data_IF_159094592236
#
_entry.id   IF_159094592236
#
_cell.length_a   1.000
_cell.length_b   1.000
_cell.length_c   1.000
_cell.angle_alpha   90.00
_cell.angle_beta   90.00
_cell.angle_gamma   90.00
#
_symmetry.space_group_name_H-M   'P 1'
#
loop_
_entity.id
_entity.type
_entity.pdbx_description
1 polymer ?
#
# COMPACT_ATOMS: atom_id res chain seq x y z
N UNK A 1 10.77 -0.38 -23.62
CA UNK A 1 10.05 -1.17 -23.88
C UNK A 1 8.80 -0.95 -23.96
N UNK A 2 8.10 -1.10 -24.79
CA UNK A 2 6.78 -0.85 -25.26
C UNK A 2 5.97 -1.28 -24.07
N UNK A 3 4.95 0.03 -23.68
CA UNK A 3 4.15 -0.36 -22.24
C UNK A 3 3.03 -1.07 -23.30
N UNK A 4 2.37 -2.29 -22.15
CA UNK A 4 1.53 -3.07 -22.75
C UNK A 4 0.25 -2.28 -22.01
N UNK A 5 -0.85 -1.57 -22.64
CA UNK A 5 -1.94 -1.01 -22.40
C UNK A 5 -2.83 -2.21 -22.43
N UNK A 6 -3.36 -2.59 -21.08
CA UNK A 6 -4.77 -3.47 -20.91
C UNK A 6 -6.02 -1.95 -20.34
N UNK A 7 -6.21 -1.76 -21.26
CA UNK A 7 -7.13 -0.99 -21.96
C UNK A 7 -8.66 -1.73 -21.17
N UNK A 8 -9.39 -1.66 -19.92
CA UNK A 8 -10.01 -2.23 -19.57
C UNK A 8 -11.47 -1.63 -20.57
N UNK A 9 -12.28 -2.61 -20.75
CA UNK A 9 -13.62 -2.10 -21.58
C UNK A 9 -14.48 -1.18 -20.89
N UNK A 10 -14.42 -1.26 -19.57
CA UNK A 10 -15.56 -0.77 -18.86
C UNK A 10 -14.54 0.16 -17.40
N UNK A 11 -15.22 0.44 -16.15
CA UNK A 11 -14.82 0.67 -15.12
C UNK A 11 -14.34 -0.45 -14.55
N UNK A 12 -13.17 0.64 -13.77
CA UNK A 12 -12.27 -0.80 -13.17
C UNK A 12 -11.48 0.03 -11.82
N UNK A 13 -11.40 0.04 -10.42
CA UNK A 13 -10.81 0.39 -9.61
C UNK A 13 -9.83 -0.77 -9.01
N UNK A 14 -8.46 -0.81 -8.45
CA UNK A 14 -7.86 -1.09 -8.37
C UNK A 14 -7.30 -0.59 -6.79
N UNK A 15 -7.63 -1.42 -6.16
CA UNK A 15 -7.70 -1.34 -4.04
C UNK A 15 -6.15 -1.06 -4.19
N UNK A 16 -5.43 -0.29 -3.93
CA UNK A 16 -4.35 -0.86 -3.52
C UNK A 16 -3.66 -0.87 -2.13
N UNK A 17 -3.07 -2.04 -1.81
CA UNK A 17 -2.70 -2.44 -0.37
C UNK A 17 -1.54 -2.25 -0.29
N UNK A 18 -0.83 -1.60 0.37
CA UNK A 18 0.64 -1.78 0.51
C UNK A 18 1.60 -3.36 0.17
N UNK A 19 2.67 -3.15 -0.17
CA UNK A 19 3.54 -3.99 -0.95
C UNK A 19 2.81 -5.46 -1.43
N UNK A 20 1.53 -5.21 -1.76
CA UNK A 20 1.03 -6.01 -3.07
C UNK A 20 1.24 -5.77 -4.33
N UNK A 21 2.49 -5.54 -4.84
CA UNK A 21 2.46 -5.55 -6.16
C UNK A 21 1.93 -3.97 -7.20
N UNK A 22 1.52 -2.98 -6.22
CA UNK A 22 1.31 -2.24 -6.75
C UNK A 22 1.38 -1.38 -7.59
N UNK A 23 2.70 -1.00 -8.27
CA UNK A 23 3.78 -0.35 -9.36
C UNK A 23 3.59 -1.69 -10.63
N UNK A 24 3.93 -3.09 -10.39
CA UNK A 24 3.83 -3.85 -11.56
C UNK A 24 1.95 -3.63 -12.04
N UNK A 25 0.81 -3.76 -11.47
CA UNK A 25 -0.68 -3.69 -11.79
C UNK A 25 -0.70 -2.11 -12.16
N UNK A 26 0.02 -1.49 -11.58
CA UNK A 26 -0.70 0.24 -12.40
C UNK A 26 0.22 0.31 -13.49
N UNK A 27 1.42 -0.09 -13.99
CA UNK A 27 2.04 0.67 -15.02
C UNK A 27 2.03 -0.66 -15.74
N UNK A 28 1.64 -1.87 -15.42
CA UNK A 28 1.73 -2.35 -16.46
C UNK A 28 0.67 -3.41 -16.94
N UNK A 29 -0.50 -3.66 -15.79
CA UNK A 29 -1.91 -3.90 -16.21
C UNK A 29 -2.68 -2.56 -16.68
N UNK A 30 -2.86 -1.84 -15.58
CA UNK A 30 -3.64 -0.39 -15.83
C UNK A 30 -3.43 0.59 -17.36
N UNK A 31 -1.79 0.59 -17.07
CA UNK A 31 -1.52 1.48 -18.21
C UNK A 31 -1.68 2.96 -17.64
N UNK A 32 -1.93 3.28 -16.50
CA UNK A 32 -2.22 4.73 -16.18
C UNK A 32 -1.38 5.27 -16.10
N UNK A 33 -0.70 6.48 -16.15
CA UNK A 33 -0.09 7.85 -16.50
C UNK A 33 0.21 7.56 -15.14
N UNK A 34 1.58 7.32 -14.64
CA UNK A 34 1.99 7.98 -12.96
C UNK A 34 1.70 9.22 -12.53
N UNK A 35 0.43 9.72 -12.05
CA UNK A 35 0.50 10.83 -11.55
C UNK A 35 1.03 11.19 -10.08
N UNK A 36 1.91 11.11 -10.18
CA UNK A 36 2.95 11.48 -9.19
C UNK A 36 2.55 12.94 -8.10
N UNK A 37 1.52 13.20 -8.65
CA UNK A 37 0.69 13.92 -7.86
C UNK A 37 -0.49 13.35 -6.91
N UNK A 38 -1.46 12.07 -6.89
CA UNK A 38 -2.06 11.52 -6.64
C UNK A 38 -1.53 10.94 -5.11
N UNK A 39 -0.36 10.67 -5.42
CA UNK A 39 0.30 9.18 -4.12
C UNK A 39 1.17 10.00 -3.18
N UNK A 40 0.89 11.64 -3.04
CA UNK A 40 2.02 12.28 -1.91
C UNK A 40 0.73 12.98 -1.13
N UNK A 41 -0.57 12.29 -0.70
CA UNK A 41 -0.96 12.22 0.37
C UNK A 41 -0.78 12.52 1.99
N UNK A 42 0.36 13.28 2.30
CA UNK A 42 0.40 13.16 3.46
C UNK A 42 -0.53 14.07 4.35
N UNK A 43 -1.27 13.26 5.33
CA UNK A 43 -1.63 13.90 6.74
C UNK A 43 -1.81 15.40 6.51
N UNK A 44 -2.60 16.59 6.29
CA UNK A 44 -2.20 17.92 7.00
C UNK A 44 -1.33 18.02 7.87
N UNK A 45 -1.26 17.87 8.76
CA UNK A 45 -0.76 18.07 10.19
C UNK A 45 0.25 17.69 10.34
N UNK A 46 0.67 16.49 9.87
CA UNK A 46 2.04 16.12 9.47
C UNK A 46 2.80 16.73 8.95
N UNK A 47 2.18 17.19 7.44
CA UNK A 47 2.77 18.09 6.76
C UNK A 47 3.27 19.64 7.52
N UNK A 48 1.99 19.84 8.31
CA UNK A 48 2.21 21.19 8.89
C UNK A 48 3.63 20.91 10.01
N UNK A 49 3.86 19.72 10.81
CA UNK A 49 4.86 19.45 11.57
C UNK A 49 6.28 19.18 11.00
N UNK A 50 5.88 18.74 9.84
CA UNK A 50 7.35 18.51 9.03
C UNK A 50 8.20 20.24 8.28
N UNK A 51 6.98 20.85 7.95
CA UNK A 51 7.51 22.03 7.57
C UNK A 51 8.29 22.98 8.59
N UNK A 52 7.85 22.56 9.86
CA UNK A 52 8.67 23.07 10.81
C UNK A 52 9.84 22.73 11.15
N UNK A 53 10.44 21.47 10.69
CA UNK A 53 11.58 20.87 10.84
C UNK A 53 12.02 20.67 9.16
N UNK A 54 12.93 21.78 8.95
CA UNK A 54 13.50 21.50 7.14
C UNK A 54 14.39 20.30 7.38
N UNK A 55 15.08 20.02 8.04
CA UNK A 55 16.08 19.13 8.13
C UNK A 55 15.82 17.65 8.42
N UNK A 56 14.70 17.44 8.87
CA UNK A 56 13.46 16.07 8.93
C UNK A 56 12.71 15.85 7.65
N UNK A 57 12.17 16.97 7.01
CA UNK A 57 11.30 17.21 5.34
C UNK A 57 12.52 16.55 4.64
N UNK A 58 13.82 16.51 4.77
CA UNK A 58 14.90 16.82 3.57
C UNK A 58 15.45 15.36 3.57
N UNK A 59 15.47 14.79 4.59
CA UNK A 59 15.80 13.35 5.90
C UNK A 59 15.12 12.68 5.00
N UNK A 60 13.69 12.71 5.00
CA UNK A 60 12.47 11.71 4.53
C UNK A 60 12.37 12.01 3.27
N UNK A 61 12.46 12.99 2.78
CA UNK A 61 12.11 13.43 1.11
C UNK A 61 13.54 13.89 0.26
N UNK A 62 14.78 12.98 0.21
CA UNK A 62 15.81 13.52 -0.10
C UNK A 62 16.35 14.84 -1.25
N UNK A 63 14.56 13.89 -2.33
CA UNK A 63 14.97 14.15 -3.92
C UNK A 63 13.98 15.67 -3.59
N UNK A 64 13.78 16.13 -2.93
CA UNK A 64 12.83 17.80 -2.55
C UNK A 64 13.93 18.25 -3.13
N UNK A 65 14.36 18.65 -4.02
CA UNK A 65 15.47 19.78 -4.09
C UNK A 65 14.90 21.37 -3.91
N UNK A 66 15.90 22.03 -3.16
CA UNK A 66 15.52 23.57 -2.17
C UNK A 66 14.80 24.73 -2.98
N UNK A 67 14.25 24.50 -3.88
CA UNK A 67 12.88 25.45 -4.23
C UNK A 67 11.68 25.42 -3.15
N UNK A 68 11.25 26.70 -3.04
CA UNK A 68 10.26 27.32 -2.88
C UNK A 68 8.65 26.76 -3.34
N UNK A 69 9.06 26.22 -4.84
CA UNK A 69 8.32 25.69 -5.84
C UNK A 69 8.13 24.23 -5.42
N UNK A 70 9.12 23.54 -4.93
CA UNK A 70 8.84 22.03 -4.75
C UNK A 70 7.94 21.58 -3.50
N UNK A 71 8.31 22.35 -2.38
CA UNK A 71 7.60 22.82 -1.12
C UNK A 71 5.89 23.16 -1.47
N UNK A 72 5.66 23.85 -2.19
CA UNK A 72 4.48 24.37 -2.92
C UNK A 72 3.67 23.36 -3.52
N UNK A 73 4.73 22.55 -4.08
CA UNK A 73 4.01 20.97 -4.99
C UNK A 73 3.48 20.26 -4.17
N UNK A 74 3.80 20.05 -2.98
CA UNK A 74 3.52 19.45 -1.91
C UNK A 74 2.05 19.83 -1.11
N UNK A 75 2.36 21.04 -1.00
CA UNK A 75 1.23 22.14 -0.38
C UNK A 75 -0.24 22.16 -1.25
N UNK A 76 0.21 21.97 -2.59
CA UNK A 76 -0.85 22.43 -3.54
C UNK A 76 -1.23 21.22 -3.76
N UNK A 77 -0.66 19.74 -3.79
CA UNK A 77 -1.16 18.46 -4.00
C UNK A 77 -1.91 17.93 -2.63
N UNK A 78 -1.67 18.88 -1.68
CA UNK A 78 -2.60 18.28 -0.36
C UNK A 78 -4.36 18.58 -0.92
N UNK A 79 -4.48 19.36 -2.00
CA UNK A 79 -5.96 18.94 -2.69
C UNK A 79 -5.68 17.64 -3.48
N UNK A 80 -6.27 16.50 -3.14
CA UNK A 80 -6.52 15.45 -3.96
C UNK A 80 -7.51 16.12 -4.89
N UNK A 81 -7.10 16.23 -6.14
CA UNK A 81 -8.15 16.02 -7.10
C UNK A 81 -9.29 15.15 -7.12
N UNK A 82 -10.34 15.71 -8.07
CA UNK A 82 -11.65 14.72 -7.70
C UNK A 82 -11.10 13.50 -8.40
N UNK A 83 -11.63 12.23 -7.77
CA UNK A 83 -11.32 11.05 -8.70
C UNK A 83 -11.73 11.06 -10.30
N UNK A 84 -11.33 9.72 -10.67
CA UNK A 84 -11.88 9.79 -12.46
C UNK A 84 -13.53 8.99 -11.80
N UNK A 85 -14.42 9.84 -13.10
CA UNK A 85 -15.73 8.88 -12.41
C UNK A 85 -16.24 7.95 -13.31
N UNK A 86 -14.99 7.73 -14.19
CA UNK A 86 -15.13 6.69 -15.16
C UNK A 86 -13.75 6.43 -15.62
N UNK A 87 -13.29 5.12 -16.12
CA UNK A 87 -12.81 4.03 -16.48
C UNK A 87 -11.72 3.73 -15.63
N UNK A 88 -10.33 3.47 -15.81
CA UNK A 88 -9.95 2.64 -15.21
C UNK A 88 -8.95 3.69 -14.05
N UNK A 89 -8.79 3.13 -12.70
CA UNK A 89 -8.80 3.87 -11.56
C UNK A 89 -7.70 3.21 -10.54
N UNK A 90 -6.71 3.41 -9.58
CA UNK A 90 -5.98 3.23 -8.21
C UNK A 90 -6.72 3.67 -7.32
N UNK A 91 -7.03 3.47 -6.07
CA UNK A 91 -7.06 4.02 -5.37
C UNK A 91 -5.48 4.10 -4.41
N UNK A 92 -4.86 4.83 -4.33
CA UNK A 92 -3.39 4.49 -3.33
C UNK A 92 -3.39 4.22 -2.23
N UNK A 93 -2.21 4.44 -0.88
CA UNK A 93 -2.54 3.83 0.12
C UNK A 93 -3.83 5.03 0.68
N UNK A 94 -5.28 4.88 -0.08
CA UNK A 94 -6.09 5.67 0.50
C UNK A 94 -7.58 4.63 0.73
N UNK A 95 -7.72 5.28 2.02
CA UNK A 95 -9.18 4.47 2.27
C UNK A 95 -10.40 4.50 1.31
N UNK A 96 -11.11 3.62 0.73
CA UNK A 96 -11.88 4.53 0.12
C UNK A 96 -13.24 5.03 0.33
N UNK A 97 -13.75 4.37 1.48
CA UNK A 97 -14.74 5.13 2.47
C UNK A 97 -14.62 6.36 2.70
N UNK A 98 -13.48 7.18 3.17
CA UNK A 98 -12.54 8.17 3.23
C UNK A 98 -12.66 9.24 2.13
N UNK A 99 -12.34 8.63 1.15
CA UNK A 99 -12.73 8.88 -0.58
C UNK A 99 -14.16 9.51 -0.53
N UNK A 100 -15.30 8.89 -0.27
CA UNK A 100 -16.19 8.83 -0.63
C UNK A 100 -16.94 9.90 -0.08
N UNK A 101 -16.80 9.87 1.07
CA UNK A 101 -17.16 10.51 2.69
C UNK A 101 -16.12 12.47 2.17
N UNK A 102 -15.26 12.38 1.46
CA UNK A 102 -15.05 13.71 1.34
C UNK A 102 -14.80 14.29 -0.20
N UNK A 103 -15.88 13.61 -0.35
CA UNK A 103 -16.49 13.95 -2.44
C UNK A 103 -15.59 13.68 -3.37
N UNK A 104 -14.48 12.73 -3.18
CA UNK A 104 -13.07 12.42 -3.69
C UNK A 104 -14.15 11.65 -5.04
N UNK A 105 -14.14 10.48 -4.19
CA UNK A 105 -14.58 9.04 -5.26
C UNK A 105 -16.26 9.31 -5.17
N UNK A 106 -17.12 9.62 -6.29
CA UNK A 106 -18.42 8.84 -6.18
C UNK A 106 -18.91 7.64 -5.97
N UNK A 107 -20.28 7.66 -4.85
CA UNK A 107 -20.64 6.42 -4.81
C UNK A 107 -20.99 5.54 -5.77
N UNK A 108 -21.52 6.46 -6.83
CA UNK A 108 -21.93 5.59 -8.10
C UNK A 108 -20.87 5.11 -8.36
N UNK A 109 -19.55 5.68 -8.92
CA UNK A 109 -18.46 5.16 -9.68
C UNK A 109 -17.84 3.67 -8.92
N UNK A 110 -18.02 4.01 -7.67
CA UNK A 110 -17.31 3.36 -6.69
C UNK A 110 -17.76 1.95 -6.63
N UNK A 111 -19.23 2.11 -6.58
CA UNK A 111 -20.53 0.75 -6.65
C UNK A 111 -20.27 0.11 -8.08
N UNK A 112 -20.37 0.97 -9.03
CA UNK A 112 -20.67 0.56 -10.36
C UNK A 112 -19.20 -0.43 -11.31
N UNK A 113 -18.16 -0.14 -10.93
CA UNK A 113 -16.88 -0.53 -10.87
C UNK A 113 -16.75 -2.20 -10.44
N UNK A 114 -16.15 -2.35 -11.66
CA UNK A 114 -15.21 -3.22 -11.80
C UNK A 114 -14.03 -3.32 -10.50
N UNK A 115 -14.21 -4.27 -9.30
CA UNK A 115 -12.95 -4.19 -8.07
C UNK A 115 -11.88 -5.25 -8.03
N UNK A 116 -10.90 -4.48 -8.18
CA UNK A 116 -9.94 -6.07 -7.81
C UNK A 116 -8.70 -5.21 -6.74
N UNK A 117 -8.13 -6.18 -5.90
CA UNK A 117 -7.05 -6.24 -4.83
C UNK A 117 -6.02 -7.32 -4.89
N UNK A 118 -4.87 -7.28 -4.73
CA UNK A 118 -3.95 -7.99 -4.52
C UNK A 118 -3.38 -8.45 -3.12
N UNK A 119 -3.51 -9.59 -2.62
CA UNK A 119 -3.22 -9.44 -1.11
C UNK A 119 -1.71 -10.43 -1.53
N UNK A 120 -1.03 -10.63 -0.21
CA UNK A 120 0.01 -11.12 0.05
C UNK A 120 0.17 -12.27 1.15
N UNK A 121 0.98 -13.30 1.48
CA UNK A 121 1.36 -14.00 2.52
C UNK A 121 1.33 -12.53 3.91
N UNK A 122 1.06 -12.78 5.23
CA UNK A 122 0.96 -11.69 5.96
C UNK A 122 2.58 -11.36 6.95
N UNK A 123 3.32 -13.08 6.83
CA UNK A 123 4.40 -12.92 6.75
C UNK A 123 5.76 -12.04 5.91
N UNK A 124 5.20 -12.65 4.80
CA UNK A 124 5.94 -12.05 3.76
C UNK A 124 5.95 -10.67 3.31
N UNK A 125 4.15 -9.87 3.38
CA UNK A 125 4.37 -8.41 3.70
C UNK A 125 5.11 -8.10 4.61
N UNK A 126 4.98 -8.52 5.63
CA UNK A 126 5.69 -7.62 7.14
C UNK A 126 7.03 -7.39 7.01
N UNK A 127 7.99 -8.97 6.21
CA UNK A 127 9.28 -8.84 6.03
C UNK A 127 9.77 -7.87 4.95
N UNK A 128 8.48 -7.58 3.63
CA UNK A 128 8.77 -6.54 2.56
C UNK A 128 8.80 -4.91 3.06
N UNK A 129 8.16 -4.99 4.11
CA UNK A 129 7.79 -3.28 4.57
C UNK A 129 8.91 -3.42 5.76
N UNK A 130 9.66 -4.41 6.15
CA UNK A 130 10.52 -4.00 6.99
C UNK A 130 12.12 -3.91 6.50
N UNK A 131 12.38 -4.78 5.15
CA UNK A 131 13.28 -4.44 4.15
C UNK A 131 13.30 -2.57 3.71
N UNK A 132 11.86 -2.93 3.48
CA UNK A 132 11.56 -1.27 2.18
C UNK A 132 12.21 -0.09 2.96
N UNK A 133 11.87 -0.46 4.81
CA UNK A 133 12.34 0.62 5.35
C UNK A 133 13.75 0.36 5.99
N UNK A 134 14.63 -0.51 6.05
CA UNK A 134 16.25 -0.85 6.38
C UNK A 134 16.55 -0.09 5.33
N UNK A 135 16.47 -0.40 4.07
CA UNK A 135 17.13 0.45 2.65
C UNK A 135 17.21 1.36 2.76
N UNK A 136 15.77 1.78 2.64
CA UNK A 136 15.46 3.55 2.26
C UNK A 136 15.76 4.54 3.18
N UNK A 137 15.93 4.33 5.04
CA UNK A 137 15.92 4.93 5.85
C UNK A 137 16.91 4.59 6.81
N UNK A 138 18.26 3.90 6.72
CA UNK A 138 19.05 3.49 7.38
C UNK A 138 18.28 3.42 8.50
N UNK A 139 17.38 2.11 8.38
CA UNK A 139 16.95 1.79 9.57
C UNK A 139 17.82 0.60 10.55
N UNK A 140 18.12 0.53 11.60
CA UNK A 140 19.09 -0.22 12.24
C UNK A 140 18.54 -1.49 13.36
N UNK A 141 17.61 -1.98 13.58
CA UNK A 141 16.93 -2.38 14.22
C UNK A 141 16.55 -4.10 13.57
N UNK A 142 17.04 -5.00 14.53
CA UNK A 142 17.14 -6.21 13.85
C UNK A 142 15.49 -6.53 13.58
N UNK A 143 15.01 -7.98 12.77
CA UNK A 143 13.86 -7.93 12.75
C UNK A 143 12.61 -8.46 13.72
N UNK A 144 13.68 -9.04 14.95
CA UNK A 144 12.52 -9.10 15.92
C UNK A 144 12.26 -8.14 16.79
N UNK A 145 13.33 -7.65 17.63
CA UNK A 145 13.11 -6.20 18.00
C UNK A 145 12.38 -5.49 17.47
N UNK A 146 12.10 -5.10 16.15
CA UNK A 146 10.70 -4.61 15.13
C UNK A 146 9.76 -5.04 15.04
N UNK A 147 9.40 -6.25 15.16
CA UNK A 147 8.35 -6.80 15.17
C UNK A 147 8.16 -6.62 16.91
N UNK A 148 8.91 -6.59 17.66
CA UNK A 148 8.27 -6.22 19.25
C UNK A 148 7.90 -5.28 19.57
N UNK A 149 8.38 -3.77 19.09
CA UNK A 149 7.41 -2.86 19.17
C UNK A 149 6.45 -2.73 18.09
N UNK A 150 6.73 -2.93 16.90
CA UNK A 150 5.02 -3.42 16.30
C UNK A 150 3.68 -3.52 16.83
N UNK A 151 3.93 -4.83 17.16
CA UNK A 151 3.15 -5.37 17.81
C UNK A 151 2.56 -4.85 19.55
N UNK A 152 3.61 -3.78 20.14
CA UNK A 152 3.04 -3.11 21.32
C UNK A 152 2.61 -1.92 20.57
N UNK A 153 2.84 -1.24 19.61
CA UNK A 153 1.83 -0.15 19.04
C UNK A 153 0.54 -0.65 18.50
N UNK A 154 0.79 -2.20 18.33
CA UNK A 154 -0.75 -2.60 17.56
C UNK A 154 -1.64 -3.03 18.55
N UNK A 155 -1.14 -3.40 20.17
CA UNK A 155 -2.04 -3.99 20.99
C UNK A 155 -2.73 -2.70 21.75
N UNK A 156 -1.64 -1.28 21.76
CA UNK A 156 -2.29 -0.07 22.56
C UNK A 156 -2.84 0.64 21.49
N UNK A 157 -2.92 0.08 20.09
CA UNK A 157 -4.24 1.01 19.18
C UNK A 157 -3.70 2.37 18.87
N UNK A 158 -2.46 2.22 18.71
CA UNK A 158 -1.54 3.68 18.24
C UNK A 158 -0.39 3.03 17.09
N UNK A 159 -1.36 2.02 15.77
CA UNK A 159 -0.81 2.18 14.88
C UNK A 159 -1.89 3.03 13.87
N UNK A 160 -1.45 4.03 12.73
CA UNK A 160 -2.29 5.33 12.61
C UNK A 160 -3.20 4.10 11.38
N UNK A 161 -4.65 4.65 11.73
CA UNK A 161 -5.41 3.98 10.82
C UNK A 161 -4.88 3.85 9.38
N UNK A 162 -5.89 3.22 8.82
CA UNK A 162 -5.80 3.74 7.35
C UNK A 162 -6.85 5.04 6.78
N UNK A 163 -7.19 5.57 6.08
CA UNK A 163 -7.27 7.19 6.25
C UNK A 163 -7.39 7.70 4.75
N UNK A 164 -7.28 9.00 4.81
CA UNK A 164 -7.86 10.44 3.61
C UNK A 164 -6.25 10.50 3.45
N UNK A 165 -5.34 9.38 3.65
CA UNK A 165 -3.97 10.05 3.26
C UNK A 165 -3.45 8.79 3.10
N UNK A 166 -2.21 8.82 2.09
CA UNK A 166 -1.39 8.20 1.23
C UNK A 166 -0.45 7.20 2.61
N UNK A 167 0.40 8.43 3.19
CA UNK A 167 1.05 8.23 4.08
C UNK A 167 0.54 9.13 5.82
N UNK A 168 0.57 7.87 6.91
CA UNK A 168 0.79 8.69 8.25
C UNK A 168 1.90 7.62 8.90
N UNK A 169 2.16 8.71 9.99
CA UNK A 169 3.44 8.38 10.66
C UNK A 169 2.97 8.18 12.05
N UNK A 170 4.06 7.35 12.97
CA UNK A 170 3.04 6.57 13.58
C UNK A 170 3.20 8.13 14.52
N UNK A 171 2.44 7.68 15.76
CA UNK A 171 2.33 8.79 16.98
C UNK A 171 3.71 9.32 17.11
N UNK A 172 4.27 11.02 18.38
CA UNK A 172 5.65 11.20 18.04
C UNK A 172 5.98 10.78 19.87
N UNK A 173 5.04 9.75 20.19
CA UNK A 173 5.12 8.72 21.58
C UNK A 173 5.88 7.66 20.81
N UNK A 174 5.95 7.45 20.13
CA UNK A 174 5.95 5.86 19.76
C UNK A 174 7.67 5.75 19.44
N UNK A 175 7.99 4.62 19.69
CA UNK A 175 9.69 4.10 19.12
C UNK A 175 9.64 4.28 17.75
N UNK A 176 8.66 3.78 17.09
CA UNK A 176 8.31 4.13 15.20
C UNK A 176 8.24 5.06 14.58
N UNK A 177 7.91 6.43 15.49
CA UNK A 177 7.92 8.01 14.87
C UNK A 177 8.90 8.11 14.01
N UNK A 178 10.16 8.35 14.31
CA UNK A 178 11.10 8.79 13.51
C UNK A 178 11.57 8.16 12.91
N UNK A 179 11.40 6.52 12.88
CA UNK A 179 11.52 5.28 12.08
C UNK A 179 11.20 4.75 11.05
N UNK A 180 9.84 5.33 10.85
CA UNK A 180 8.63 5.08 10.40
C UNK A 180 7.63 6.07 9.83
N UNK A 181 8.44 6.35 8.46
CA UNK A 181 6.99 7.25 8.15
C UNK A 181 5.33 6.87 7.40
N UNK A 182 5.39 5.48 7.21
CA UNK A 182 4.44 4.84 6.43
C UNK A 182 3.76 3.88 7.98
N UNK A 183 3.39 4.47 8.78
CA UNK A 183 2.63 4.09 9.91
C UNK A 183 1.26 3.14 9.68
N UNK A 184 0.45 4.09 8.86
CA UNK A 184 -0.78 3.41 8.41
C UNK A 184 -0.52 2.27 7.25
N UNK A 185 0.56 2.06 6.66
CA UNK A 185 1.26 0.50 6.21
C UNK A 185 1.08 -0.48 6.69
N UNK A 186 1.40 -1.10 8.17
CA UNK A 186 1.26 -2.01 9.01
C UNK A 186 -0.70 -2.63 9.12
N UNK A 187 -1.41 -1.83 8.88
CA UNK A 187 -2.30 -1.87 8.97
C UNK A 187 -2.65 -3.60 8.05
N UNK A 188 -3.65 -4.56 8.64
CA UNK A 188 -4.36 -5.75 8.12
C UNK A 188 -4.19 -5.31 6.81
N UNK A 189 -4.40 -6.37 5.89
CA UNK A 189 -4.61 -5.81 4.40
C UNK A 189 -6.38 -6.13 3.89
N UNK A 190 -7.11 -6.63 5.08
CA UNK A 190 -8.75 -6.51 5.09
C UNK A 190 -8.95 -4.98 5.16
N UNK A 191 -8.19 -4.44 6.15
CA UNK A 191 -8.80 -2.84 6.60
C UNK A 191 -9.10 -2.09 5.42
N UNK A 192 -7.95 -2.35 4.34
CA UNK A 192 -7.99 -1.54 3.14
C UNK A 192 -9.40 -1.92 2.35
N UNK A 193 -10.28 -2.57 2.64
CA UNK A 193 -10.70 -3.18 1.44
C UNK A 193 -12.42 -2.89 2.37
N UNK A 194 -13.64 -2.84 1.33
CA UNK A 194 -15.02 -2.71 1.61
C UNK A 194 -15.27 -3.65 2.74
N UNK A 195 -16.48 -3.55 3.81
CA UNK A 195 -16.69 -4.14 4.61
C UNK A 195 -16.98 -5.75 3.79
N UNK A 196 -17.96 -5.87 2.29
CA UNK A 196 -18.60 -6.48 1.38
C UNK A 196 -17.42 -6.72 0.36
N UNK A 197 -16.02 -6.91 0.47
CA UNK A 197 -15.07 -6.91 0.11
C UNK A 197 -15.53 -8.69 -0.98
N UNK A 198 -16.20 -9.55 -0.35
CA UNK A 198 -16.10 -10.82 -0.95
C UNK A 198 -17.06 -10.88 -1.43
N UNK A 199 -18.27 -9.98 -1.63
CA UNK A 199 -19.04 -10.51 -2.89
C UNK A 199 -18.60 -8.73 -4.14
N UNK A 200 -17.97 -8.20 -3.73
CA UNK A 200 -17.73 -7.08 -4.48
C UNK A 200 -16.04 -6.91 -4.96
N UNK A 201 -15.17 -7.78 -4.72
CA UNK A 201 -13.97 -7.22 -4.85
C UNK A 201 -13.18 -9.21 -5.46
N UNK A 202 -12.65 -8.50 -6.78
CA UNK A 202 -11.68 -9.62 -6.88
C UNK A 202 -10.42 -9.62 -6.26
N UNK A 203 -10.58 -10.81 -5.24
CA UNK A 203 -9.05 -10.84 -4.83
C UNK A 203 -8.19 -11.87 -5.54
N UNK A 204 -7.38 -11.32 -5.69
CA UNK A 204 -5.81 -11.87 -6.41
C UNK A 204 -4.71 -11.70 -5.58
N UNK A 205 -3.63 -12.93 -5.72
CA UNK A 205 -2.71 -13.21 -4.64
C UNK A 205 -1.41 -13.16 -5.02
N UNK A 206 -0.70 -12.49 -4.74
CA UNK A 206 0.81 -12.63 -5.19
C UNK A 206 1.50 -13.31 -5.13
N UNK A 207 1.38 -14.65 -4.77
CA UNK A 207 1.78 -15.87 -4.37
C UNK A 207 1.69 -16.71 -6.14
N UNK A 208 0.79 -16.63 -6.59
CA UNK A 208 0.15 -17.07 -7.82
C UNK A 208 -0.44 -16.09 -8.56
N UNK A 209 0.80 -14.78 -8.41
CA UNK A 209 0.43 -13.67 -9.65
C UNK A 209 0.28 -13.87 -11.00
N UNK A 210 1.36 -14.98 -11.91
CA UNK A 210 0.71 -14.30 -13.34
C UNK A 210 -0.72 -15.27 -13.55
N UNK A 211 -0.90 -16.64 -12.61
CA UNK A 211 -2.64 -16.90 -13.01
C UNK A 211 -3.40 -15.79 -12.28
N UNK A 212 -3.26 -15.13 -11.54
CA UNK A 212 -4.50 -13.97 -10.65
C UNK A 212 -4.58 -12.83 -12.37
N UNK A 213 -3.26 -12.55 -12.97
CA UNK A 213 -3.25 -12.09 -13.77
C UNK A 213 -3.69 -12.25 -15.25
N UNK A 214 -3.98 -13.70 -15.84
CA UNK A 214 -4.70 -13.91 -16.36
C UNK A 214 -6.01 -14.00 -16.02
N UNK A 215 -6.55 -14.12 -14.70
CA UNK A 215 -8.01 -14.36 -14.06
C UNK A 215 -8.25 -12.85 -14.49
N UNK A 216 -7.62 -12.06 -13.84
CA UNK A 216 -8.04 -10.26 -13.81
C UNK A 216 -8.04 -9.89 -15.50
N UNK A 217 -7.11 -10.16 -16.15
CA UNK A 217 -7.29 -9.74 -18.07
C UNK A 217 -8.77 -10.02 -18.38
N UNK A 218 -8.91 -11.70 -18.52
CA UNK A 218 -10.21 -12.14 -18.95
C UNK A 218 -11.33 -11.29 -17.86
N UNK A 219 -11.36 -11.26 -17.01
CA UNK A 219 -12.68 -10.69 -16.11
C UNK A 219 -12.57 -9.27 -16.71
N UNK A 220 -11.68 -8.09 -17.35
CA UNK A 220 -11.97 -6.94 -17.16
C UNK A 220 -12.17 -7.10 -19.35
N UNK A 221 -12.05 -8.47 -19.86
CA UNK A 221 -12.64 -8.49 -21.05
C UNK A 221 -11.77 -8.63 -22.29
N UNK A 222 -9.93 -8.82 -21.83
CA UNK A 222 -8.94 -9.34 -22.99
C UNK A 222 -8.94 -10.02 -23.43
N UNK A 223 -9.05 -10.11 -24.50
CA UNK A 223 -8.76 -11.41 -25.64
C UNK A 223 -7.71 -11.69 -26.34
N UNK A 224 -6.41 -10.94 -26.03
CA UNK A 224 -4.88 -11.15 -26.40
C UNK A 224 -4.18 -12.22 -25.94
N UNK A 225 -3.28 -11.86 -26.60
CA UNK A 225 -1.87 -13.66 -25.76
C UNK A 225 -1.18 -11.80 -24.74
N UNK A 226 -0.46 -11.81 -23.41
CA UNK A 226 0.13 -10.70 -22.79
C UNK A 226 1.57 -11.20 -23.03
N UNK A 227 2.38 -10.81 -22.57
CA UNK A 227 3.44 -10.60 -22.00
C UNK A 227 3.81 -10.98 -20.57
N UNK A 228 4.91 -11.71 -20.02
CA UNK A 228 5.06 -11.65 -18.58
C UNK A 228 4.90 -9.75 -17.68
N UNK A 229 4.26 -9.49 -16.77
CA UNK A 229 3.73 -8.70 -16.20
C UNK A 229 5.39 -8.32 -14.88
N UNK A 230 6.30 -7.38 -15.95
CA UNK A 230 7.04 -7.80 -14.94
C UNK A 230 7.27 -7.15 -13.14
N UNK A 231 7.67 -8.13 -12.54
CA UNK A 231 7.72 -7.93 -11.44
C UNK A 231 8.31 -6.74 -10.95
N UNK A 232 8.12 -5.50 -10.65
CA UNK A 232 8.95 -4.44 -10.29
C UNK A 232 9.32 -4.34 -8.84
N UNK A 233 10.31 -3.78 -8.24
CA UNK A 233 10.68 -3.76 -6.78
C UNK A 233 10.65 -4.82 -6.34
N UNK A 234 10.96 -6.18 -7.29
CA UNK A 234 11.16 -7.24 -6.42
C UNK A 234 13.03 -6.78 -6.05
N UNK A 235 12.93 -7.20 -4.67
CA UNK A 235 14.18 -7.42 -4.19
C UNK A 235 15.14 -8.02 -4.55
N UNK A 236 16.48 -7.56 -4.66
CA UNK A 236 17.77 -8.14 -5.16
C UNK A 236 18.18 -9.36 -4.44
N UNK A 237 17.34 -9.60 -3.41
CA UNK A 237 17.95 -11.33 -2.84
C UNK A 237 16.23 -11.98 -2.34
N UNK A 238 16.21 -12.60 -2.72
CA UNK A 238 14.70 -13.24 -2.35
C UNK A 238 15.34 -14.74 -0.53
N UNK A 239 15.63 -14.08 0.42
CA UNK A 239 15.77 -14.59 1.42
C UNK A 239 14.22 -15.16 1.73
N UNK A 240 14.44 -16.05 1.53
CA UNK A 240 12.79 -17.01 1.71
C UNK A 240 12.79 -15.90 2.96
N UNK A 241 11.23 -15.22 3.53
CA UNK A 241 10.53 -14.92 4.15
C UNK A 241 10.52 -15.39 5.76
N UNK A 242 10.87 -16.73 5.58
CA UNK A 242 10.66 -18.06 6.33
C UNK A 242 11.89 -17.69 7.40
N UNK A 243 13.36 -17.13 6.58
CA UNK A 243 14.37 -16.91 7.72
C UNK A 243 14.54 -15.76 8.80
N UNK A 244 13.58 -15.01 8.38
CA UNK A 244 13.31 -13.96 9.22
C UNK A 244 12.17 -14.46 10.51
N UNK A 245 11.52 -15.57 10.46
CA UNK A 245 11.08 -15.85 11.54
C UNK A 245 11.81 -17.25 12.17
N UNK A 246 12.44 -16.95 13.01
CA UNK A 246 13.68 -17.75 13.77
C UNK A 246 12.46 -17.98 15.14
N UNK A 247 12.48 -17.45 15.37
CA UNK A 247 11.49 -16.59 17.06
C UNK A 247 10.21 -17.09 17.13
N UNK A 248 10.07 -18.34 18.12
CA UNK A 248 8.62 -18.05 18.27
C UNK A 248 7.79 -17.18 18.45
N UNK A 249 7.91 -16.56 19.87
CA UNK A 249 7.30 -15.55 19.64
C UNK A 249 7.19 -14.19 18.85
N UNK A 250 8.25 -13.87 18.14
CA UNK A 250 8.08 -13.16 16.56
C UNK A 250 7.08 -13.47 15.66
N UNK A 251 6.95 -15.29 15.59
CA UNK A 251 5.48 -15.44 14.92
C UNK A 251 4.33 -15.12 15.32
N UNK A 252 4.07 -15.35 16.92
CA UNK A 252 2.72 -15.41 17.22
C UNK A 252 2.56 -13.90 17.47
N UNK A 253 3.33 -12.98 17.68
CA UNK A 253 3.20 -11.61 17.72
C UNK A 253 2.34 -11.15 16.45
N UNK A 254 3.14 -11.77 14.88
CA UNK A 254 2.43 -11.54 13.63
C UNK A 254 1.34 -12.65 13.68
N UNK A 255 0.96 -13.49 13.93
CA UNK A 255 -0.14 -14.03 14.10
C UNK A 255 -1.50 -13.25 15.10
N UNK A 256 -1.04 -12.65 15.92
CA UNK A 256 -1.92 -12.21 16.66
C UNK A 256 -1.80 -10.90 15.70
N UNK A 257 -1.03 -10.10 15.61
CA UNK A 257 -1.61 -8.45 14.48
C UNK A 257 -2.30 -8.72 13.13
N UNK A 258 -2.40 -9.78 12.35
CA UNK A 258 -2.74 -9.95 11.07
C UNK A 258 -3.60 -10.99 11.31
N UNK A 259 -4.05 -11.41 12.30
CA UNK A 259 -5.20 -12.39 12.29
C UNK A 259 -6.23 -12.85 11.54
N UNK A 260 -7.10 -11.60 11.47
CA UNK A 260 -7.95 -10.84 10.11
C UNK A 260 -7.34 -11.33 8.55
N UNK A 261 -6.22 -10.66 8.49
CA UNK A 261 -5.52 -11.53 6.95
C UNK A 261 -5.99 -13.07 7.02
N UNK A 262 -4.87 -13.62 7.45
CA UNK A 262 -4.57 -15.14 7.96
C UNK A 262 -6.23 -15.60 7.67
N UNK A 263 -7.30 -15.37 8.46
CA UNK A 263 -9.03 -15.43 8.33
C UNK A 263 -9.60 -15.25 7.14
N UNK A 264 -9.32 -14.17 6.49
CA UNK A 264 -9.88 -13.51 5.68
C UNK A 264 -9.50 -13.81 4.14
N UNK A 265 -7.67 -14.55 4.11
CA UNK A 265 -7.47 -14.64 2.79
C UNK A 265 -7.07 -15.98 2.72
N UNK A 266 -7.27 -16.75 3.67
CA UNK A 266 -7.09 -18.23 3.82
C UNK A 266 -5.56 -18.71 4.04
N UNK A 267 -4.47 -17.87 4.29
CA UNK A 267 -3.17 -18.42 4.71
C UNK A 267 -3.45 -19.28 6.04
N UNK A 268 -2.06 -19.91 5.64
CA UNK A 268 -1.77 -20.78 7.31
C UNK A 268 -1.23 -20.05 8.01
N UNK A 269 -0.88 -19.94 8.83
CA UNK A 269 -0.23 -20.33 10.36
C UNK A 269 0.91 -20.95 10.42
N UNK A 270 1.99 -20.17 10.81
CA UNK A 270 3.19 -20.93 11.09
C UNK A 270 2.79 -20.97 12.56
N UNK A 271 3.40 -22.29 13.02
CA UNK A 271 3.10 -23.20 14.32
C UNK A 271 4.89 -22.97 15.13
#
# INVERSE_FOLDING_TARGET
>A
MDKLPYKPLGDCIFIHIPKTAGISIYESVLSLDRPFDWFYGLHHDYLNQLMKDPEKLKSIYPSIDKGKSSIKALLKESSIRTWPVHGASMLGHIHYQELIDANKLTQTYFDQAFKFAFVRNPYDRLVSLYKYHRIQKQFDLDFDTFVHILYQEFDAGRVPPVGLYNIQPFPDTSPLHHLMVYGNQYNPMVDWLPKNYRDTVLICYLETFEQDIDKLLSMIGFQGKRNTVPKKNKAKYEDPFMEFYTKKETIERVNHMYKKDFEAFGYDLIN
#
